data_IF_198906235757
#
_entry.id   IF_198906235757
#
_cell.length_a   1.000
_cell.length_b   1.000
_cell.length_c   1.000
_cell.angle_alpha   90.00
_cell.angle_beta   90.00
_cell.angle_gamma   90.00
#
_symmetry.space_group_name_H-M   'P 1'
#
loop_
_entity.id
_entity.type
_entity.pdbx_description
1 polymer ?
#
# COMPACT_ATOMS: atom_id res chain seq x y z
N UNK A 1 -1.30 -7.85 16.18
CA UNK A 1 -0.76 -8.05 15.06
C UNK A 1 -0.24 -6.68 14.60
N UNK A 2 1.29 -6.97 14.37
CA UNK A 2 2.04 -6.12 13.67
C UNK A 2 1.58 -5.42 12.13
N UNK A 3 1.49 -4.47 11.33
CA UNK A 3 1.15 -3.59 9.91
C UNK A 3 1.72 -4.47 8.77
N UNK A 4 3.01 -5.39 9.46
CA UNK A 4 3.94 -6.21 8.44
C UNK A 4 2.60 -7.49 8.35
N UNK A 5 2.54 -8.09 9.68
CA UNK A 5 1.75 -9.20 9.54
C UNK A 5 -0.03 -9.23 8.79
N UNK A 6 -0.76 -7.63 9.09
CA UNK A 6 -1.93 -7.66 8.43
C UNK A 6 -1.32 -7.30 6.98
N UNK A 7 -0.61 -6.85 6.49
CA UNK A 7 -0.10 -6.64 4.70
C UNK A 7 0.02 -7.91 4.37
N UNK A 8 0.39 -8.93 4.77
CA UNK A 8 0.95 -10.45 4.63
C UNK A 8 -0.54 -10.84 4.42
N UNK A 9 -1.44 -11.04 5.67
CA UNK A 9 -2.74 -11.54 5.28
C UNK A 9 -3.80 -10.84 4.30
N UNK A 10 -3.49 -10.08 3.51
CA UNK A 10 -4.29 -9.09 2.64
C UNK A 10 -3.51 -9.50 1.58
N UNK A 11 -2.40 -9.96 1.42
CA UNK A 11 -1.76 -10.62 -0.10
C UNK A 11 -2.10 -11.80 -0.16
N UNK A 12 -2.32 -12.57 0.97
CA UNK A 12 -2.56 -14.12 0.99
C UNK A 12 -4.02 -14.55 1.12
N UNK A 13 -5.10 -13.17 1.01
CA UNK A 13 -6.70 -13.28 0.73
C UNK A 13 -6.78 -13.13 -0.74
N UNK A 14 -5.95 -12.04 -1.23
CA UNK A 14 -6.23 -11.69 -2.56
C UNK A 14 -5.55 -13.02 -3.63
N UNK A 15 -4.88 -13.65 -3.23
CA UNK A 15 -4.19 -14.44 -3.77
C UNK A 15 -4.88 -15.72 -3.77
N UNK A 16 -5.60 -15.93 -2.79
CA UNK A 16 -6.87 -16.76 -2.76
C UNK A 16 -7.90 -16.73 -3.04
N UNK A 17 -7.96 -15.35 -3.79
CA UNK A 17 -9.60 -15.07 -4.39
C UNK A 17 -9.54 -14.94 -5.84
N UNK A 18 -8.02 -14.18 -6.38
CA UNK A 18 -7.73 -14.04 -7.73
C UNK A 18 -6.44 -14.91 -8.42
N UNK A 19 -5.66 -15.79 -8.01
CA UNK A 19 -4.83 -16.02 -8.18
C UNK A 19 -3.57 -15.47 -8.30
N UNK A 20 -3.52 -14.29 -8.01
CA UNK A 20 -2.65 -12.50 -8.24
C UNK A 20 -2.14 -12.13 -7.05
N UNK A 21 -0.84 -11.76 -7.23
CA UNK A 21 -0.22 -11.11 -6.39
C UNK A 21 -0.34 -9.70 -6.02
N UNK A 22 -0.62 -8.69 -4.86
CA UNK A 22 -0.50 -7.71 -5.02
C UNK A 22 0.48 -6.69 -6.06
N UNK A 23 0.60 -5.81 -6.65
CA UNK A 23 1.52 -5.10 -7.15
C UNK A 23 1.88 -4.04 -6.43
N UNK A 24 2.83 -3.69 -6.59
CA UNK A 24 3.72 -2.57 -5.49
C UNK A 24 3.15 -1.01 -5.32
N UNK A 25 2.24 -0.88 -6.41
CA UNK A 25 1.30 0.46 -6.01
C UNK A 25 -0.05 -0.01 -5.09
N UNK A 26 -0.30 -1.08 -5.30
CA UNK A 26 -1.17 -1.46 -4.42
C UNK A 26 -0.61 -1.96 -2.96
N UNK A 27 -0.20 -2.49 -2.93
CA UNK A 27 0.77 -2.73 -1.54
C UNK A 27 1.31 -1.27 -0.90
N UNK A 28 2.16 -0.60 -1.76
CA UNK A 28 2.23 0.94 -1.08
C UNK A 28 0.61 1.03 -0.53
N UNK A 29 0.18 1.35 -1.29
CA UNK A 29 -1.42 2.49 -0.93
C UNK A 29 -1.56 1.44 0.72
N UNK A 30 -1.70 0.38 0.73
CA UNK A 30 -2.54 -0.71 1.78
C UNK A 30 -1.59 -0.12 2.89
N UNK A 31 0.29 -0.29 2.88
CA UNK A 31 0.75 0.10 3.92
C UNK A 31 0.62 1.09 4.43
N UNK A 32 0.49 2.22 3.45
CA UNK A 32 0.15 3.76 4.04
C UNK A 32 -0.92 4.14 4.78
N UNK A 33 -2.03 3.09 4.04
CA UNK A 33 -3.24 3.25 4.58
C UNK A 33 -3.12 2.87 6.24
N UNK A 34 -2.51 1.52 5.91
CA UNK A 34 -2.62 0.63 7.80
C UNK A 34 -2.28 1.49 8.72
N UNK A 35 -0.93 2.20 8.38
CA UNK A 35 0.03 3.42 9.10
C UNK A 35 -0.97 4.69 9.13
N UNK A 36 -2.32 4.71 9.19
CA UNK A 36 -2.92 5.50 9.35
C UNK A 36 -2.31 7.15 8.53
N UNK A 37 -1.76 7.05 7.45
CA UNK A 37 -0.96 8.12 6.60
C UNK A 37 -2.54 8.61 5.63
N UNK A 38 -2.70 9.67 6.13
CA UNK A 38 -4.46 9.98 4.91
C UNK A 38 -3.78 10.11 4.08
N UNK A 39 -4.79 9.67 2.81
CA UNK A 39 -4.56 9.84 1.60
C UNK A 39 -4.44 11.45 1.04
N UNK A 40 -4.29 12.34 1.80
CA UNK A 40 -3.94 13.54 1.29
C UNK A 40 -1.82 13.83 1.52
N UNK A 41 -1.51 12.76 2.53
CA UNK A 41 -0.35 13.01 2.95
C UNK A 41 -0.01 11.92 1.29
N UNK A 42 -0.21 11.19 1.18
CA UNK A 42 0.06 10.03 -0.18
C UNK A 42 0.45 11.45 -0.96
N UNK A 43 -1.09 11.67 -1.67
CA UNK A 43 -1.10 12.70 -2.52
C UNK A 43 0.41 14.04 -2.54
N UNK A 44 0.53 14.55 -2.07
CA UNK A 44 1.70 15.43 -1.44
C UNK A 44 3.02 14.71 -1.87
N UNK A 45 2.90 13.26 -1.39
CA UNK A 45 4.52 13.36 -1.32
C UNK A 45 5.26 12.65 -2.79
N UNK A 46 3.73 12.04 -3.23
CA UNK A 46 4.00 11.61 -4.94
C UNK A 46 4.35 12.31 -5.83
N UNK A 47 3.49 13.62 -5.01
CA UNK A 47 3.68 15.21 -6.02
C UNK A 47 4.95 15.21 -6.37
N UNK A 48 5.41 15.99 -5.13
CA UNK A 48 6.79 16.22 -4.64
C UNK A 48 7.82 15.69 -5.34
N UNK A 49 7.41 14.10 -5.42
CA UNK A 49 8.69 13.18 -6.25
C UNK A 49 8.54 13.20 -7.71
N UNK A 50 7.41 14.01 -8.48
CA UNK A 50 7.28 14.35 -10.19
C UNK A 50 7.99 15.73 -10.06
N UNK A 51 8.25 16.63 -9.18
CA UNK A 51 8.61 17.76 -9.36
C UNK A 51 10.29 17.96 -9.33
N UNK A 52 11.05 17.12 -8.62
CA UNK A 52 12.09 16.95 -8.27
C UNK A 52 13.52 16.83 -9.39
N UNK A 53 12.56 16.60 -10.54
CA UNK A 53 14.01 16.05 -11.70
C UNK A 53 14.25 17.02 -12.37
#
# INVERSE_FOLDING_TARGET
MNIQEILKLAEELIYDHTGENLDYLQKTILQRTLENQTYKKIAEETYEARNSC
#
